data_IF_587119932043
#
_entry.id   IF_587119932043
#
_cell.length_a   1.000
_cell.length_b   1.000
_cell.length_c   1.000
_cell.angle_alpha   90.00
_cell.angle_beta   90.00
_cell.angle_gamma   90.00
#
_symmetry.space_group_name_H-M   'P 1'
#
loop_
_entity.id
_entity.type
_entity.pdbx_description
1 polymer ?
#
# COMPACT_ATOMS: atom_id res chain seq x y z
N UNK A 1 12.76 -12.03 -23.25
CA UNK A 1 14.04 -11.82 -22.86
C UNK A 1 13.67 -10.49 -21.71
N UNK A 2 13.49 -11.47 -20.78
CA UNK A 2 12.94 -10.30 -19.25
C UNK A 2 14.84 -10.01 -18.62
N UNK A 3 15.01 -8.19 -19.01
CA UNK A 3 16.30 -7.85 -17.91
C UNK A 3 16.19 -8.01 -16.65
N UNK A 4 17.69 -8.50 -16.30
CA UNK A 4 18.01 -8.04 -14.70
C UNK A 4 17.56 -7.43 -14.19
N UNK A 5 17.35 -6.18 -14.47
CA UNK A 5 17.21 -4.58 -14.31
C UNK A 5 15.48 -4.86 -13.85
N UNK A 6 14.55 -5.55 -14.63
CA UNK A 6 13.25 -5.70 -14.39
C UNK A 6 13.19 -7.01 -13.15
N UNK A 7 14.06 -7.98 -12.87
CA UNK A 7 13.85 -8.82 -11.59
C UNK A 7 13.78 -8.04 -10.89
N UNK A 8 15.20 -7.08 -10.62
CA UNK A 8 15.54 -6.64 -9.22
C UNK A 8 14.07 -5.30 -8.95
N UNK A 9 13.84 -4.76 -9.72
CA UNK A 9 12.54 -3.88 -9.53
C UNK A 9 11.39 -4.52 -8.96
N UNK A 10 11.09 -5.79 -9.27
CA UNK A 10 10.15 -6.72 -8.68
C UNK A 10 10.53 -6.90 -7.44
N UNK A 11 11.30 -7.58 -6.96
CA UNK A 11 11.90 -7.54 -5.82
C UNK A 11 11.87 -6.74 -4.13
N UNK A 12 12.20 -5.41 -5.74
CA UNK A 12 12.32 -4.21 -4.23
C UNK A 12 10.31 -4.01 -4.10
N UNK A 13 9.70 -4.12 -4.76
CA UNK A 13 8.48 -3.93 -4.83
C UNK A 13 7.47 -4.74 -3.95
N UNK A 14 7.83 -5.83 -4.36
CA UNK A 14 7.39 -6.95 -3.46
C UNK A 14 7.91 -6.70 -1.82
N UNK A 15 9.33 -6.42 -1.95
CA UNK A 15 9.44 -6.24 -0.61
C UNK A 15 8.90 -5.17 0.01
N UNK A 16 8.57 -3.95 -0.44
CA UNK A 16 8.22 -2.38 -0.05
C UNK A 16 6.47 -2.88 0.34
N UNK A 17 5.72 -3.48 -0.77
CA UNK A 17 4.72 -3.90 -0.49
C UNK A 17 4.37 -5.04 0.72
N UNK A 18 4.95 -5.94 0.67
CA UNK A 18 4.81 -6.93 2.25
C UNK A 18 5.14 -6.52 2.89
N UNK A 19 6.29 -5.35 3.30
CA UNK A 19 6.50 -4.30 4.59
C UNK A 19 5.35 -3.34 4.88
N UNK A 20 4.67 -3.00 3.92
CA UNK A 20 3.60 -1.87 4.42
C UNK A 20 2.43 -2.78 4.52
N UNK A 21 2.39 -4.33 4.06
CA UNK A 21 1.11 -5.14 4.40
C UNK A 21 0.91 -5.58 6.27
N UNK A 22 2.42 -6.05 6.04
CA UNK A 22 2.69 -6.97 7.16
C UNK A 22 3.27 -6.76 8.61
N UNK A 23 4.02 -5.34 8.46
CA UNK A 23 4.52 -5.11 9.85
C UNK A 23 4.21 -4.01 10.09
N UNK A 24 2.92 -3.47 9.86
CA UNK A 24 1.94 -2.83 10.19
C UNK A 24 0.79 -3.52 10.64
N UNK A 25 0.47 -2.78 11.83
CA UNK A 25 -1.00 -3.29 13.04
C UNK A 25 -2.28 -2.49 12.28
N UNK A 26 -3.25 -3.81 12.02
CA UNK A 26 -4.85 -3.21 11.47
C UNK A 26 -5.51 -2.96 12.89
N UNK A 27 -4.79 -2.28 14.04
CA UNK A 27 -5.54 -1.90 15.19
C UNK A 27 -5.50 -0.33 15.56
N UNK A 28 -6.33 0.04 15.83
CA UNK A 28 -6.71 1.63 15.88
C UNK A 28 -6.28 2.02 17.37
N UNK A 29 -4.91 2.59 17.85
CA UNK A 29 -4.58 2.86 19.48
C UNK A 29 -6.04 3.73 19.75
N UNK A 30 -5.88 3.50 21.10
CA UNK A 30 -7.39 4.00 21.95
C UNK A 30 -6.35 5.26 22.58
N UNK A 31 -5.31 5.19 22.61
CA UNK A 31 -4.13 6.78 22.69
C UNK A 31 -3.20 7.58 21.36
N UNK A 32 -3.53 8.78 21.71
CA UNK A 32 -2.62 9.39 20.27
C UNK A 32 -1.02 9.09 20.78
N UNK A 33 -0.35 8.51 19.96
CA UNK A 33 0.91 7.86 19.55
C UNK A 33 1.63 9.20 19.47
N UNK A 34 2.77 9.02 20.05
CA UNK A 34 3.87 9.82 19.53
C UNK A 34 4.72 9.36 18.62
N UNK A 35 5.56 9.73 18.17
CA UNK A 35 6.90 9.40 16.74
C UNK A 35 7.94 8.30 17.66
N UNK A 36 8.23 8.23 18.51
CA UNK A 36 9.48 8.03 20.02
C UNK A 36 9.01 6.98 20.75
N UNK A 37 7.50 6.31 20.94
CA UNK A 37 6.91 5.39 21.43
C UNK A 37 7.09 4.04 20.58
N UNK A 38 8.25 2.89 21.31
CA UNK A 38 8.61 1.97 21.26
C UNK A 38 7.10 0.92 20.82
N UNK A 39 6.47 1.13 20.31
CA UNK A 39 5.04 0.60 19.99
C UNK A 39 5.35 0.30 18.69
N UNK A 40 4.33 -0.85 18.34
CA UNK A 40 3.83 -1.06 16.66
C UNK A 40 3.80 -0.49 15.92
N UNK A 41 4.13 -0.11 14.37
CA UNK A 41 3.67 0.50 12.97
C UNK A 41 2.29 0.34 13.17
N UNK A 42 1.43 1.59 13.31
CA UNK A 42 -0.20 1.59 13.15
C UNK A 42 -0.55 1.70 11.77
N UNK A 43 -1.15 1.19 11.30
CA UNK A 43 -2.05 1.70 9.48
C UNK A 43 -2.68 2.37 9.57
N UNK A 44 -3.52 2.77 10.66
CA UNK A 44 -4.05 4.10 10.83
C UNK A 44 -3.49 5.12 10.79
N UNK A 45 -2.11 5.50 10.41
CA UNK A 45 -1.41 6.87 10.58
C UNK A 45 -1.54 7.05 9.34
N UNK A 46 -1.39 8.40 8.46
CA UNK A 46 -1.64 9.08 7.63
C UNK A 46 -0.27 8.49 6.39
N UNK A 47 1.15 8.77 6.96
CA UNK A 47 2.02 8.26 6.73
C UNK A 47 2.22 6.58 5.89
N UNK A 48 1.58 5.37 6.88
CA UNK A 48 1.06 4.60 5.86
C UNK A 48 0.34 4.58 4.88
N UNK A 49 -0.87 5.61 4.29
CA UNK A 49 -1.56 5.35 3.47
C UNK A 49 -0.89 6.13 2.50
N UNK A 50 0.16 7.34 2.79
CA UNK A 50 0.72 8.18 1.77
C UNK A 50 2.04 6.60 1.13
N UNK A 51 2.54 6.50 2.26
CA UNK A 51 3.50 4.89 1.39
C UNK A 51 2.66 4.15 0.46
N UNK A 52 1.67 3.29 0.97
CA UNK A 52 0.54 3.20 -0.19
C UNK A 52 0.65 3.55 -1.44
N UNK A 53 0.15 5.04 -1.49
CA UNK A 53 -0.12 5.41 -2.37
C UNK A 53 1.49 5.36 -3.82
N UNK A 54 2.13 5.70 -2.83
CA UNK A 54 3.57 5.89 -3.44
C UNK A 54 4.02 4.79 -4.22
N UNK A 55 3.89 3.50 -3.55
CA UNK A 55 4.41 2.11 -4.07
C UNK A 55 3.50 1.85 -5.42
N UNK A 56 2.19 2.16 -5.14
CA UNK A 56 1.16 1.95 -6.02
C UNK A 56 1.33 2.41 -7.32
N UNK A 57 1.70 3.79 -7.34
CA UNK A 57 1.44 4.40 -8.69
C UNK A 57 3.06 4.42 -9.48
N UNK A 58 3.87 3.67 -8.63
CA UNK A 58 5.11 3.47 -9.32
C UNK A 58 4.81 1.80 -9.91
N UNK A 59 4.21 1.17 -9.28
CA UNK A 59 3.84 -0.51 -9.96
C UNK A 59 2.74 0.14 -10.82
N UNK A 60 2.07 0.98 -11.29
CA UNK A 60 1.33 1.43 -12.14
C UNK A 60 1.99 2.05 -13.49
N UNK A 61 2.78 2.78 -13.21
CA UNK A 61 3.59 3.57 -14.37
C UNK A 61 4.15 2.61 -15.12
N UNK A 62 5.15 2.07 -14.04
CA UNK A 62 5.92 0.62 -14.53
C UNK A 62 5.22 -0.33 -15.53
N UNK A 63 3.72 -0.31 -15.60
CA UNK A 63 2.95 -1.31 -15.94
C UNK A 63 3.15 -2.86 -15.35
N UNK A 64 2.80 -2.50 -14.30
CA UNK A 64 2.96 -3.63 -13.48
C UNK A 64 1.68 -4.56 -12.97
N UNK A 65 0.89 -3.41 -12.78
CA UNK A 65 0.07 -3.33 -12.17
C UNK A 65 -0.93 -3.95 -13.58
N UNK A 66 -2.25 -4.96 -12.86
CA UNK A 66 -3.68 -4.70 -13.66
C UNK A 66 -4.58 -4.07 -13.77
N UNK A 67 -5.58 -4.27 -14.39
CA UNK A 67 -6.61 -3.37 -14.15
C UNK A 67 -7.24 -3.46 -13.05
N UNK A 68 -7.19 -4.55 -12.57
CA UNK A 68 -8.32 -5.04 -11.10
C UNK A 68 -7.48 -4.10 -10.16
N UNK A 69 -6.08 -4.33 -10.26
CA UNK A 69 -5.27 -3.12 -9.20
C UNK A 69 -5.14 -2.25 -9.66
N UNK A 70 -5.54 -1.31 -10.52
CA UNK A 70 -6.20 0.00 -11.14
C UNK A 70 -7.30 0.56 -10.21
N UNK A 71 -8.25 -0.24 -10.43
CA UNK A 71 -9.30 -0.19 -10.09
C UNK A 71 -9.62 -0.04 -8.37
N UNK A 72 -9.05 -0.42 -7.85
CA UNK A 72 -8.75 -0.90 -6.29
C UNK A 72 -7.92 0.22 -5.99
N UNK A 73 -6.77 0.62 -6.65
CA UNK A 73 -6.18 1.98 -6.21
C UNK A 73 -7.35 3.31 -6.51
N UNK A 74 -8.30 3.42 -7.45
CA UNK A 74 -9.37 4.58 -7.79
C UNK A 74 -9.68 4.69 -6.49
N UNK A 75 -10.35 3.14 -6.27
CA UNK A 75 -11.48 3.07 -4.92
C UNK A 75 -10.60 3.82 -3.84
N UNK A 76 -9.27 3.06 -3.22
CA UNK A 76 -8.86 3.64 -2.50
C UNK A 76 -8.43 4.67 -2.21
N UNK A 77 -8.13 6.05 -3.62
CA UNK A 77 -7.52 7.10 -3.43
C UNK A 77 -9.14 8.18 -3.34
N UNK A 78 -10.39 7.06 -3.78
CA UNK A 78 -11.82 8.02 -3.32
C UNK A 78 -11.39 9.08 -2.36
N UNK A 79 -11.22 8.58 -0.98
CA UNK A 79 -11.51 9.23 -0.18
C UNK A 79 -10.87 11.13 0.51
N UNK A 80 -9.58 11.17 -0.03
CA UNK A 80 -8.68 11.96 -0.32
C UNK A 80 -9.43 12.55 -1.20
N UNK A 81 -9.73 12.46 -2.63
CA UNK A 81 -10.62 13.21 -3.55
C UNK A 81 -12.31 13.96 -2.94
N UNK A 82 -12.56 13.11 -2.18
CA UNK A 82 -14.08 13.43 -1.77
C UNK A 82 -14.45 13.86 -0.29
N UNK A 83 -13.35 13.65 0.39
CA UNK A 83 -13.36 14.02 2.16
C UNK A 83 -12.19 14.95 2.97
N UNK A 84 -11.93 15.38 2.14
CA UNK A 84 -9.79 15.82 2.18
C UNK A 84 -9.85 15.05 3.36
N UNK A 85 -9.22 13.94 2.94
CA UNK A 85 -8.43 12.59 3.50
C UNK A 85 -7.69 13.28 5.06
N UNK A 86 -6.67 13.98 4.81
CA UNK A 86 -5.64 15.02 5.69
C UNK A 86 -6.00 15.44 6.61
N UNK A 87 -7.72 15.98 6.89
CA UNK A 87 -9.04 16.52 7.88
C UNK A 87 -9.50 15.45 8.48
N UNK A 88 -9.81 14.22 7.96
CA UNK A 88 -10.44 13.29 8.68
C UNK A 88 -9.72 12.15 9.75
N UNK A 89 -10.36 11.50 10.37
CA UNK A 89 -9.78 10.39 11.00
C UNK A 89 -9.69 9.28 9.97
N UNK A 90 -8.79 8.14 10.15
CA UNK A 90 -8.94 7.07 9.21
C UNK A 90 -9.80 5.93 9.95
N UNK A 91 -10.60 5.32 9.13
CA UNK A 91 -11.48 4.51 9.39
C UNK A 91 -10.71 2.73 9.45
N UNK A 92 -12.20 2.06 9.88
CA UNK A 92 -11.52 0.40 9.69
C UNK A 92 -11.32 0.14 8.11
N UNK A 93 -12.28 0.84 7.62
CA UNK A 93 -12.98 0.52 5.58
C UNK A 93 -11.58 1.52 5.06
N UNK A 94 -11.16 1.72 5.58
CA UNK A 94 -10.37 2.94 5.05
C UNK A 94 -8.60 1.78 4.85
N UNK A 95 -8.21 1.05 5.83
CA UNK A 95 -7.33 0.05 6.36
C UNK A 95 -7.49 -0.91 5.12
N UNK A 96 -8.78 -1.33 5.50
CA UNK A 96 -9.02 -2.88 4.73
C UNK A 96 -9.35 -2.43 2.89
N UNK A 97 -9.12 -1.66 2.40
CA UNK A 97 -9.41 -0.66 1.17
C UNK A 97 -7.62 -0.75 0.98
N UNK A 98 -7.03 -0.25 1.88
CA UNK A 98 -5.46 -0.10 1.27
C UNK A 98 -4.61 -1.77 1.44
N UNK A 99 -5.20 -2.69 2.37
CA UNK A 99 -5.23 -4.08 2.71
C UNK A 99 -5.00 -5.04 1.32
N UNK A 100 -6.56 -4.76 0.89
CA UNK A 100 -7.23 -5.02 -0.57
C UNK A 100 -6.01 -4.89 -1.74
N UNK A 101 -6.10 -2.96 -1.91
CA UNK A 101 -5.21 -2.66 -2.73
C UNK A 101 -3.67 -4.01 -2.92
N UNK A 102 -3.04 -3.53 -2.07
CA UNK A 102 -1.77 -3.74 -1.82
C UNK A 102 -1.79 -5.87 -1.95
N UNK A 103 -2.70 -6.64 -1.35
CA UNK A 103 -2.66 -7.94 -1.95
C UNK A 103 -2.75 -7.98 -3.42
N UNK A 104 -3.54 -7.18 -4.04
CA UNK A 104 -4.25 -7.51 -5.62
C UNK A 104 -2.69 -7.21 -6.26
N UNK A 105 -1.82 -6.09 -5.55
CA UNK A 105 -0.34 -6.07 -6.25
C UNK A 105 0.72 -6.72 -6.23
N UNK A 106 0.67 -7.46 -4.77
CA UNK A 106 1.44 -8.53 -4.41
C UNK A 106 1.50 -9.29 -5.58
N UNK A 107 0.15 -10.06 -5.56
CA UNK A 107 -0.39 -11.04 -6.53
C UNK A 107 0.17 -10.70 -7.98
N UNK A 108 -0.19 -9.38 -8.22
CA UNK A 108 0.30 -9.01 -9.88
C UNK A 108 1.94 -9.32 -10.14
N UNK A 109 2.39 -8.68 -8.76
CA UNK A 109 4.02 -8.68 -9.32
C UNK A 109 4.46 -10.37 -8.93
N UNK A 110 4.35 -11.29 -8.33
CA UNK A 110 4.27 -12.92 -7.97
C UNK A 110 4.17 -13.20 -9.68
N UNK A 111 3.36 -12.95 -10.65
CA UNK A 111 3.17 -13.49 -11.61
C UNK A 111 4.83 -12.93 -12.91
N UNK A 112 5.35 -11.83 -12.43
CA UNK A 112 6.58 -11.96 -12.78
C UNK A 112 7.90 -12.61 -12.39
N UNK A 113 7.69 -12.85 -10.81
CA UNK A 113 8.56 -14.03 -9.78
C UNK A 113 9.28 -15.10 -11.06
N UNK A 114 8.08 -15.89 -12.07
CA UNK A 114 7.82 -16.85 -12.35
C UNK A 114 8.71 -16.73 -14.20
N UNK A 115 9.00 -15.80 -14.54
CA UNK A 115 9.13 -15.52 -15.83
C UNK A 115 10.80 -15.29 -16.18
#
# INVERSE_FOLDING_TARGET
MVTVDILYDIEIYLNSLEFLKDNYSNKIPDEILHSSANQPKYKVRKNWFQAVTAEAENIILENYASEKSKELFQEYLEPDKNTEFSKRLTTKEDINKGDELLSSLIDDLKKYEGL
#
